data_IF_506113290328
#
_entry.id   IF_506113290328
#
_cell.length_a   1.000
_cell.length_b   1.000
_cell.length_c   1.000
_cell.angle_alpha   90.00
_cell.angle_beta   90.00
_cell.angle_gamma   90.00
#
_symmetry.space_group_name_H-M   'P 1'
#
loop_
_entity.id
_entity.type
_entity.pdbx_description
1 polymer ?
#
# COMPACT_ATOMS: atom_id res chain seq x y z
N UNK A 1 15.19 -12.91 -45.44
CA UNK A 1 15.20 -11.81 -44.50
C UNK A 1 14.25 -10.91 -44.79
N UNK A 2 13.13 -10.08 -44.37
CA UNK A 2 12.26 -9.37 -44.27
C UNK A 2 11.62 -9.03 -42.80
N UNK A 3 12.22 -8.06 -42.26
CA UNK A 3 11.83 -7.36 -40.77
C UNK A 3 10.51 -6.73 -41.10
N UNK A 4 9.68 -7.26 -41.21
CA UNK A 4 8.38 -6.00 -41.00
C UNK A 4 8.10 -5.27 -39.53
N UNK A 5 8.68 -3.73 -40.19
CA UNK A 5 8.67 -3.35 -38.97
C UNK A 5 7.19 -3.21 -38.73
N UNK A 6 6.69 -3.39 -37.50
CA UNK A 6 5.94 -2.99 -36.79
C UNK A 6 5.39 -1.85 -36.36
N UNK A 7 4.77 -1.06 -36.79
CA UNK A 7 3.98 0.43 -36.48
C UNK A 7 3.25 0.27 -34.87
N UNK A 8 4.17 0.52 -34.13
CA UNK A 8 3.45 1.33 -32.88
C UNK A 8 3.13 0.18 -31.49
N UNK A 9 4.18 -0.01 -31.25
CA UNK A 9 4.69 -0.13 -29.62
C UNK A 9 4.72 1.72 -29.09
N UNK A 10 3.94 2.04 -29.29
CA UNK A 10 4.18 3.54 -27.86
C UNK A 10 4.52 2.87 -26.44
N UNK A 11 5.38 3.22 -25.87
CA UNK A 11 5.34 3.04 -24.51
C UNK A 11 4.04 3.97 -24.00
N UNK A 12 3.23 3.25 -23.60
CA UNK A 12 2.05 3.50 -22.53
C UNK A 12 2.41 4.61 -21.79
N UNK A 13 2.37 5.79 -22.02
CA UNK A 13 2.32 6.53 -20.91
C UNK A 13 0.71 6.43 -20.05
N UNK A 14 0.69 5.08 -19.46
CA UNK A 14 0.01 4.50 -18.57
C UNK A 14 0.21 4.68 -17.08
N UNK A 15 -0.72 6.26 -16.84
CA UNK A 15 -1.69 6.61 -15.82
C UNK A 15 -0.78 6.63 -14.13
N UNK A 16 0.26 7.55 -14.24
CA UNK A 16 0.52 8.76 -12.54
C UNK A 16 -0.87 8.70 -11.71
N UNK A 17 -1.71 8.50 -12.91
CA UNK A 17 -3.29 9.07 -11.91
C UNK A 17 -3.51 7.48 -11.10
N UNK A 18 -3.48 6.58 -11.54
CA UNK A 18 -3.74 5.17 -10.57
C UNK A 18 -3.16 5.01 -9.52
N UNK A 19 -1.44 5.62 -9.72
CA UNK A 19 -0.66 5.19 -8.55
C UNK A 19 -0.75 6.20 -7.69
N UNK A 20 -0.97 7.74 -8.25
CA UNK A 20 -1.58 8.92 -6.91
C UNK A 20 -2.83 8.13 -6.46
N UNK A 21 -3.91 7.30 -6.76
CA UNK A 21 -4.83 7.24 -6.67
C UNK A 21 -4.77 6.49 -5.23
N UNK A 22 -3.63 5.54 -4.56
CA UNK A 22 -3.60 4.87 -3.80
C UNK A 22 -3.58 6.26 -2.22
N UNK A 23 -3.33 7.10 -2.48
CA UNK A 23 -3.04 8.13 -1.00
C UNK A 23 -4.52 9.21 -1.54
N UNK A 24 -5.39 9.34 -0.21
CA UNK A 24 -6.57 10.06 -0.61
C UNK A 24 -5.96 11.47 -0.51
N UNK A 25 -6.93 12.02 -1.67
CA UNK A 25 -6.34 13.69 -2.29
C UNK A 25 -6.68 14.73 -0.76
N UNK A 26 -7.85 14.27 -0.18
CA UNK A 26 -8.17 15.18 1.14
C UNK A 26 -7.16 14.95 2.16
N UNK A 27 -5.85 13.93 2.26
CA UNK A 27 -5.18 14.19 2.96
C UNK A 27 -3.92 15.13 2.07
N UNK A 28 -3.62 14.99 1.15
CA UNK A 28 -2.62 15.62 0.61
C UNK A 28 -2.93 17.01 0.48
N UNK A 29 -3.78 17.39 0.48
CA UNK A 29 -4.23 18.65 0.71
C UNK A 29 -3.94 19.32 2.02
N UNK A 30 -4.87 18.23 3.13
CA UNK A 30 -4.40 18.68 4.55
C UNK A 30 -2.76 18.75 4.93
N UNK A 31 -2.42 18.04 4.34
CA UNK A 31 -0.78 17.99 4.79
C UNK A 31 -0.33 19.86 4.07
N UNK A 32 -0.46 19.98 2.96
CA UNK A 32 0.10 21.63 2.08
C UNK A 32 -0.89 22.19 3.37
N UNK A 33 -2.23 22.46 3.66
CA UNK A 33 -2.52 23.38 4.43
C UNK A 33 -2.12 23.16 6.35
N UNK A 34 -1.41 22.00 6.83
CA UNK A 34 -0.20 22.13 7.77
C UNK A 34 0.48 22.44 7.46
N UNK A 35 1.31 22.31 6.48
CA UNK A 35 2.39 22.63 6.43
C UNK A 35 2.90 23.98 6.23
N UNK A 36 1.79 24.39 5.12
CA UNK A 36 2.11 26.44 5.42
C UNK A 36 1.28 26.71 6.40
N UNK A 37 0.66 26.41 7.37
CA UNK A 37 0.19 27.17 8.52
C UNK A 37 1.14 26.97 9.45
N UNK A 38 2.24 25.69 9.28
CA UNK A 38 2.87 25.83 10.50
C UNK A 38 4.02 27.32 9.86
N UNK A 39 4.62 27.43 8.68
CA UNK A 39 5.57 28.08 8.19
C UNK A 39 4.91 29.59 8.49
N UNK A 40 3.75 29.74 8.04
CA UNK A 40 3.39 31.18 8.45
C UNK A 40 2.99 31.56 9.93
N UNK A 41 2.63 30.85 10.73
CA UNK A 41 2.76 30.66 12.23
C UNK A 41 4.09 31.18 12.99
N UNK A 42 4.88 30.93 12.32
CA UNK A 42 6.34 30.47 12.78
C UNK A 42 7.22 32.01 11.80
N UNK A 43 6.65 32.43 10.84
CA UNK A 43 7.06 33.16 10.42
C UNK A 43 6.21 34.98 10.52
N UNK A 44 5.04 34.80 11.27
CA UNK A 44 4.37 35.75 11.68
C UNK A 44 4.77 35.90 13.06
N UNK A 45 5.11 34.96 13.92
CA UNK A 45 5.85 35.00 15.25
C UNK A 45 7.23 35.25 15.41
N UNK A 46 8.17 35.05 14.37
CA UNK A 46 9.41 35.94 14.13
C UNK A 46 9.45 37.41 13.69
N UNK A 47 8.14 37.95 13.87
CA UNK A 47 8.66 39.07 13.65
C UNK A 47 8.00 39.94 14.95
N UNK A 48 7.50 39.00 15.54
CA UNK A 48 6.79 39.58 17.32
C UNK A 48 8.14 39.10 18.23
N UNK A 49 9.22 38.32 17.87
CA UNK A 49 10.33 37.79 18.62
C UNK A 49 11.41 38.59 18.74
N UNK A 50 12.38 39.22 19.09
CA UNK A 50 13.31 40.06 19.29
C UNK A 50 14.87 39.07 19.18
N UNK A 51 16.08 39.49 19.40
CA UNK A 51 16.88 39.24 17.73
C UNK A 51 18.26 38.04 18.83
N UNK A 52 18.36 37.47 19.29
CA UNK A 52 19.79 37.18 19.79
C UNK A 52 19.79 35.66 19.21
N UNK A 53 19.36 34.54 18.74
CA UNK A 53 18.63 33.52 18.75
C UNK A 53 19.41 33.22 17.25
N UNK A 54 20.21 32.54 17.24
CA UNK A 54 20.84 31.77 15.30
C UNK A 54 19.65 31.68 14.57
N UNK A 55 19.82 32.61 13.59
CA UNK A 55 18.12 33.03 12.44
C UNK A 55 18.10 31.46 11.50
N UNK A 56 19.16 30.83 11.64
CA UNK A 56 19.58 29.29 10.56
C UNK A 56 19.12 28.14 11.28
N UNK A 57 19.03 28.36 12.80
CA UNK A 57 18.86 27.06 13.43
C UNK A 57 17.19 27.00 14.06
N UNK A 58 16.60 28.00 14.14
CA UNK A 58 15.08 28.26 14.28
C UNK A 58 14.62 27.97 12.72
N UNK A 59 14.83 28.29 11.63
CA UNK A 59 14.63 27.95 10.49
C UNK A 59 14.66 26.42 9.67
N UNK A 60 15.81 25.91 10.25
CA UNK A 60 16.34 24.47 9.94
C UNK A 60 15.11 23.60 11.16
N UNK A 61 14.98 23.87 12.12
CA UNK A 61 14.10 23.39 13.29
C UNK A 61 12.62 23.20 13.02
N UNK A 62 12.56 24.36 12.39
CA UNK A 62 10.97 25.02 12.09
C UNK A 62 10.49 24.37 10.55
N UNK A 63 11.51 24.01 9.37
CA UNK A 63 11.17 23.16 8.45
C UNK A 63 11.35 21.77 8.79
N UNK A 64 12.03 21.34 9.60
CA UNK A 64 12.34 19.92 9.84
C UNK A 64 10.86 19.34 10.57
N UNK A 65 10.30 20.32 11.71
CA UNK A 65 8.74 20.04 12.56
C UNK A 65 7.70 20.13 11.47
N UNK A 66 7.36 21.06 10.90
CA UNK A 66 6.60 21.27 9.63
C UNK A 66 6.44 20.17 8.77
N UNK A 67 7.36 19.53 8.14
CA UNK A 67 7.71 18.45 7.52
C UNK A 67 7.53 17.12 8.27
N UNK A 68 7.85 17.16 9.34
CA UNK A 68 7.74 16.02 9.98
C UNK A 68 5.97 15.89 10.05
N UNK A 69 5.20 16.97 10.93
CA UNK A 69 3.97 16.99 10.83
C UNK A 69 3.25 16.49 9.67
N UNK A 70 3.73 17.20 8.62
CA UNK A 70 2.95 17.35 7.24
C UNK A 70 2.72 15.45 6.90
N UNK A 71 4.21 15.01 6.78
CA UNK A 71 4.41 13.51 6.30
C UNK A 71 3.74 12.79 7.83
N UNK A 72 3.13 12.88 8.46
CA UNK A 72 2.44 12.25 9.79
C UNK A 72 0.96 12.21 9.42
N UNK A 73 0.35 13.97 9.01
CA UNK A 73 -0.96 13.94 7.92
C UNK A 73 -1.07 12.92 6.91
N UNK A 74 -0.19 12.79 6.22
CA UNK A 74 -0.21 12.14 4.67
C UNK A 74 -0.06 10.30 5.47
N UNK A 75 0.73 10.27 6.30
CA UNK A 75 0.43 8.69 7.01
C UNK A 75 -0.92 8.41 7.51
N UNK A 76 -1.68 9.01 8.24
CA UNK A 76 -2.89 8.87 9.29
C UNK A 76 -3.77 8.46 7.28
N UNK A 77 -3.65 9.70 6.43
CA UNK A 77 -4.78 9.40 5.49
C UNK A 77 -4.32 8.15 4.75
N UNK A 78 -2.62 7.79 4.76
CA UNK A 78 -3.09 6.22 4.23
C UNK A 78 -3.35 5.15 4.65
N UNK A 79 -2.75 5.21 6.30
CA UNK A 79 -3.76 3.85 7.13
C UNK A 79 -5.43 4.13 6.79
N UNK A 80 -5.80 5.21 7.15
CA UNK A 80 -7.72 5.64 6.66
C UNK A 80 -8.06 4.63 5.54
N UNK A 81 -7.52 4.46 4.45
CA UNK A 81 -7.80 4.10 3.43
C UNK A 81 -7.46 2.55 3.49
N UNK A 82 -6.30 2.15 3.98
CA UNK A 82 -5.81 0.99 4.23
C UNK A 82 -6.37 0.00 4.93
N UNK A 83 -7.06 0.90 6.12
CA UNK A 83 -7.82 -0.24 7.35
C UNK A 83 -9.26 -0.55 6.41
N UNK A 84 -10.02 0.54 5.82
CA UNK A 84 -10.89 0.46 4.65
C UNK A 84 -10.93 -0.96 3.64
N UNK A 85 -9.47 -1.01 3.42
CA UNK A 85 -9.26 -2.00 2.34
C UNK A 85 -9.35 -3.54 2.64
N UNK A 86 -9.20 -3.28 4.32
CA UNK A 86 -9.29 -4.59 4.91
C UNK A 86 -9.62 -4.96 5.94
N UNK A 87 -11.21 -4.85 5.19
CA UNK A 87 -12.41 -4.43 6.20
C UNK A 87 -12.64 -4.30 7.78
N UNK A 88 -11.62 -3.92 8.18
CA UNK A 88 -11.03 -3.54 9.70
C UNK A 88 -12.02 -1.91 9.91
N UNK A 89 -12.12 -2.15 11.75
CA UNK A 89 -13.30 -0.60 11.79
C UNK A 89 -12.01 0.36 11.85
N UNK A 90 -12.48 1.32 10.77
CA UNK A 90 -11.80 2.52 10.27
C UNK A 90 -11.93 3.63 11.33
N UNK A 91 -13.08 3.33 12.03
CA UNK A 91 -13.13 4.05 13.35
C UNK A 91 -12.13 3.83 14.14
N UNK A 92 -12.11 2.93 14.79
CA UNK A 92 -11.20 2.72 16.07
C UNK A 92 -9.58 2.59 15.61
N UNK A 93 -9.38 2.35 14.87
CA UNK A 93 -8.16 2.14 14.07
C UNK A 93 -7.71 3.87 13.91
N UNK A 94 -8.36 4.99 13.61
CA UNK A 94 -8.14 6.04 13.18
C UNK A 94 -8.10 6.57 14.66
N UNK A 95 -8.83 6.34 16.00
CA UNK A 95 -9.25 6.68 17.04
C UNK A 95 -7.46 6.76 18.16
N UNK A 96 -7.07 5.40 17.73
CA UNK A 96 -5.75 4.84 18.14
C UNK A 96 -4.80 5.28 17.57
N UNK A 97 -4.87 5.79 16.30
CA UNK A 97 -3.39 7.11 15.49
C UNK A 97 -3.48 7.86 16.33
N UNK A 98 -5.18 9.04 16.14
CA UNK A 98 -4.97 10.10 16.75
C UNK A 98 -4.50 10.12 17.98
N UNK A 99 -5.38 9.33 18.68
CA UNK A 99 -5.19 9.38 20.41
C UNK A 99 -3.40 9.15 20.79
N UNK A 100 -2.84 8.56 20.48
CA UNK A 100 -1.33 7.80 20.79
C UNK A 100 -0.50 8.85 20.01
N UNK A 101 0.25 9.88 20.82
CA UNK A 101 1.21 10.88 20.40
C UNK A 101 2.38 9.96 19.94
N UNK A 102 3.02 10.79 19.06
CA UNK A 102 4.33 10.47 18.78
C UNK A 102 4.42 9.17 17.40
N UNK A 103 3.53 8.56 17.24
CA UNK A 103 3.36 7.84 15.84
C UNK A 103 3.18 6.35 16.48
N UNK A 104 3.00 6.54 17.85
CA UNK A 104 2.79 4.89 17.98
C UNK A 104 2.21 3.92 17.41
N UNK A 105 0.72 4.64 17.32
CA UNK A 105 -0.62 4.22 16.66
C UNK A 105 -0.36 3.85 15.27
N UNK A 106 0.41 4.29 14.89
CA UNK A 106 0.96 3.82 13.55
C UNK A 106 1.85 2.62 13.51
N UNK A 107 2.99 2.40 14.31
CA UNK A 107 3.47 1.27 14.61
C UNK A 107 2.80 0.36 15.17
N UNK A 108 1.90 0.40 16.04
CA UNK A 108 1.05 -0.61 16.31
C UNK A 108 -0.14 -0.96 15.29
N UNK A 109 -0.63 -0.31 14.42
CA UNK A 109 -1.16 -0.24 13.15
C UNK A 109 -0.79 -1.13 12.32
N UNK A 110 0.64 -1.28 12.07
CA UNK A 110 1.65 -2.09 11.40
C UNK A 110 1.99 -3.50 11.57
N UNK A 111 1.88 -3.62 13.01
CA UNK A 111 2.26 -4.59 13.56
C UNK A 111 1.37 -5.11 13.92
N UNK A 112 0.19 -4.85 13.88
CA UNK A 112 -1.27 -5.77 13.81
C UNK A 112 -2.48 -5.71 12.48
N UNK A 113 -1.20 -5.35 11.39
CA UNK A 113 -2.39 -5.64 10.40
C UNK A 113 -2.57 -6.73 9.83
N UNK A 114 -3.85 -6.59 9.84
CA UNK A 114 -4.01 -8.19 8.99
C UNK A 114 -4.11 -8.55 7.54
N UNK A 115 -3.98 -9.33 7.16
CA UNK A 115 -4.11 -9.78 5.61
C UNK A 115 -5.33 -9.51 4.67
N UNK A 116 -5.18 -9.17 3.54
CA UNK A 116 -6.14 -8.68 2.76
C UNK A 116 -7.44 -9.79 2.64
N UNK A 117 -8.43 -9.62 3.01
CA UNK A 117 -9.62 -10.70 2.68
C UNK A 117 -9.78 -10.67 1.27
N UNK A 118 -10.19 -12.00 0.78
CA UNK A 118 -10.59 -11.86 -0.94
C UNK A 118 -11.76 -12.72 -0.35
N UNK A 119 -13.03 -12.70 -1.53
CA UNK A 119 -14.23 -13.22 -1.83
C UNK A 119 -13.77 -14.79 -2.33
N UNK A 120 -13.88 -15.96 -1.72
CA UNK A 120 -14.27 -17.43 -2.72
C UNK A 120 -14.88 -17.33 -4.19
N UNK A 121 -14.96 -17.10 -5.37
CA UNK A 121 -15.78 -16.97 -6.25
C UNK A 121 -16.78 -18.41 -6.75
N UNK A 122 -16.16 -18.81 -5.75
CA UNK A 122 -17.59 -20.73 -5.81
C UNK A 122 -18.53 -20.61 -4.69
N UNK A 123 -17.96 -20.45 -3.46
CA UNK A 123 -18.69 -20.41 -2.08
C UNK A 123 -18.87 -18.88 -1.69
N UNK A 124 -18.54 -17.76 -2.20
CA UNK A 124 -18.38 -16.33 -1.62
C UNK A 124 -18.31 -16.60 -0.13
N UNK A 125 -17.73 -17.51 0.41
CA UNK A 125 -16.80 -17.41 1.72
C UNK A 125 -15.60 -16.19 1.79
N UNK A 126 -15.65 -15.46 2.52
CA UNK A 126 -14.24 -14.14 2.85
C UNK A 126 -13.46 -15.31 3.22
N UNK A 127 -12.07 -15.45 2.72
CA UNK A 127 -10.93 -16.25 2.97
C UNK A 127 -9.77 -15.16 2.86
N UNK A 128 -8.69 -15.33 3.77
CA UNK A 128 -7.79 -14.92 3.82
C UNK A 128 -6.79 -14.83 2.85
N UNK A 129 -6.37 -13.98 2.06
CA UNK A 129 -5.59 -13.76 0.72
C UNK A 129 -4.08 -14.77 1.24
N UNK A 130 -3.91 -15.11 2.24
CA UNK A 130 -2.72 -15.85 2.41
C UNK A 130 -2.95 -17.44 1.85
N UNK A 131 -4.36 -17.76 1.97
CA UNK A 131 -4.57 -19.26 1.65
C UNK A 131 -4.54 -19.80 0.14
N UNK A 132 -3.83 -20.77 0.23
CA UNK A 132 -3.96 -21.70 -1.47
C UNK A 132 -5.16 -21.95 -1.56
N UNK A 133 -6.04 -22.59 -0.46
CA UNK A 133 -7.45 -23.19 -1.07
C UNK A 133 -8.45 -22.59 -0.39
N UNK A 134 -9.78 -22.82 -0.61
CA UNK A 134 -11.15 -22.05 0.56
C UNK A 134 -11.31 -23.35 0.99
N UNK A 135 -11.34 -22.95 2.23
CA UNK A 135 -11.53 -24.18 3.77
C UNK A 135 -13.12 -24.57 3.60
N UNK A 136 -14.13 -23.75 2.67
CA UNK A 136 -14.92 -24.49 2.81
C UNK A 136 -15.68 -25.09 1.87
N UNK A 137 -15.18 -24.79 0.32
CA UNK A 137 -15.41 -25.70 -0.93
C UNK A 137 -14.03 -26.22 -1.45
N UNK A 138 -13.00 -26.69 -1.04
CA UNK A 138 -12.09 -26.98 -1.90
C UNK A 138 -11.26 -25.76 -3.08
N UNK A 139 -11.79 -25.08 -3.20
CA UNK A 139 -11.20 -24.41 -4.75
C UNK A 139 -10.26 -23.48 -4.17
N UNK A 140 -9.72 -23.26 -5.17
CA UNK A 140 -8.07 -23.37 -5.54
C UNK A 140 -8.36 -21.68 -5.79
N UNK A 141 -7.81 -20.85 -4.66
CA UNK A 141 -7.39 -19.31 -4.79
C UNK A 141 -5.35 -19.31 -5.48
N UNK A 142 -4.72 -19.98 -5.22
CA UNK A 142 -3.52 -19.45 -5.63
C UNK A 142 -3.00 -20.80 -6.39
N UNK A 143 -2.15 -20.81 -7.47
CA UNK A 143 -1.23 -21.36 -7.63
C UNK A 143 -0.95 -22.60 -6.68
N UNK A 144 -0.60 -23.71 -7.06
CA UNK A 144 -0.31 -24.66 -6.47
C UNK A 144 0.68 -26.06 -6.77
N UNK A 145 1.76 -26.14 -6.81
CA UNK A 145 2.48 -27.69 -7.11
C UNK A 145 1.98 -29.22 -7.23
N UNK A 146 1.66 -29.30 -7.80
CA UNK A 146 0.65 -30.81 -7.69
C UNK A 146 1.69 -31.65 -7.10
N UNK A 147 3.09 -31.86 -6.96
CA UNK A 147 3.29 -32.86 -6.56
C UNK A 147 3.93 -32.54 -4.90
N UNK A 148 4.15 -31.77 -4.77
CA UNK A 148 4.46 -31.11 -3.71
C UNK A 148 3.80 -30.14 -2.49
N UNK A 149 2.39 -29.73 -3.04
CA UNK A 149 1.30 -29.33 -2.77
C UNK A 149 1.89 -27.47 -2.02
N UNK A 150 2.75 -26.96 -2.16
CA UNK A 150 2.97 -25.75 -1.89
C UNK A 150 2.96 -24.83 -3.37
N UNK A 151 2.75 -23.82 -2.35
CA UNK A 151 2.25 -22.38 -3.49
C UNK A 151 3.39 -22.15 -4.46
N UNK A 152 3.24 -21.71 -5.35
CA UNK A 152 4.18 -21.43 -6.56
C UNK A 152 3.79 -19.64 -7.08
N UNK A 153 4.81 -19.18 -7.80
CA UNK A 153 4.01 -18.33 -8.54
C UNK A 153 3.40 -18.32 -10.03
N UNK A 154 2.68 -17.65 -10.50
CA UNK A 154 2.27 -17.86 -11.55
C UNK A 154 2.94 -18.22 -13.07
N UNK A 155 4.09 -17.39 -13.06
CA UNK A 155 5.19 -17.49 -14.06
C UNK A 155 5.92 -18.71 -13.49
N UNK A 156 6.48 -19.33 -12.74
CA UNK A 156 7.32 -20.16 -12.48
C UNK A 156 6.84 -21.34 -13.25
N UNK A 157 8.24 -22.24 -14.47
CA UNK A 157 7.92 -23.21 -15.02
C UNK A 157 8.42 -24.38 -13.82
N UNK A 158 9.44 -24.47 -12.75
CA UNK A 158 9.84 -25.51 -11.76
C UNK A 158 8.76 -24.96 -10.73
N UNK A 159 8.67 -25.99 -9.74
CA UNK A 159 8.63 -25.39 -8.06
C UNK A 159 10.11 -25.72 -7.66
N UNK A 160 10.38 -24.56 -6.63
CA UNK A 160 11.31 -23.53 -6.40
C UNK A 160 11.71 -24.58 -5.01
N UNK A 161 10.81 -25.34 -4.90
CA UNK A 161 10.76 -26.50 -3.29
C UNK A 161 11.06 -28.19 -3.63
N UNK A 162 10.53 -28.23 -4.97
CA UNK A 162 10.86 -29.79 -5.54
C UNK A 162 11.87 -30.15 -6.43
N UNK A 163 11.56 -29.06 -7.24
CA UNK A 163 11.77 -29.02 -8.79
C UNK A 163 11.05 -29.35 -9.81
N UNK A 164 9.36 -30.04 -9.56
CA UNK A 164 8.40 -30.14 -10.31
C UNK A 164 8.37 -29.59 -11.54
N UNK A 165 8.02 -29.83 -12.49
CA UNK A 165 7.38 -29.32 -14.03
C UNK A 165 6.03 -28.75 -13.57
N UNK A 166 5.98 -27.70 -13.28
CA UNK A 166 4.38 -26.92 -13.29
C UNK A 166 3.66 -26.42 -14.42
N UNK A 167 4.29 -27.29 -15.90
CA UNK A 167 3.58 -26.76 -17.04
C UNK A 167 2.28 -28.10 -17.16
N UNK A 168 2.80 -29.45 -16.57
CA UNK A 168 2.61 -30.30 -16.50
C UNK A 168 0.89 -30.84 -15.53
N UNK A 169 1.06 -29.52 -14.37
CA UNK A 169 0.06 -29.69 -13.34
C UNK A 169 -1.35 -29.01 -14.03
N UNK A 170 -2.30 -29.68 -13.52
CA UNK A 170 -3.67 -29.35 -14.08
C UNK A 170 -4.44 -27.73 -12.89
N UNK A 171 -3.47 -26.74 -13.54
CA UNK A 171 -3.80 -25.56 -12.65
C UNK A 171 -4.78 -25.04 -13.88
N UNK A 172 -6.03 -24.19 -12.75
CA UNK A 172 -7.30 -23.94 -13.03
C UNK A 172 -7.05 -22.66 -14.40
N UNK A 173 -8.06 -22.82 -15.30
CA UNK A 173 -7.67 -21.93 -16.77
C UNK A 173 -7.70 -20.29 -16.21
N UNK A 174 -8.69 -19.69 -15.26
CA UNK A 174 -8.44 -18.44 -14.46
C UNK A 174 -7.16 -18.01 -14.36
N UNK A 175 -6.17 -18.80 -14.01
CA UNK A 175 -4.86 -18.39 -13.15
C UNK A 175 -3.61 -18.58 -14.39
N UNK A 176 -3.71 -19.31 -15.75
CA UNK A 176 -3.48 -19.49 -16.77
C UNK A 176 -3.28 -18.17 -18.16
N UNK A 177 -4.46 -17.09 -17.18
CA UNK A 177 -4.74 -16.16 -18.08
C UNK A 177 -3.82 -14.64 -18.25
N UNK A 178 -2.60 -15.08 -17.04
CA UNK A 178 -1.53 -13.90 -16.72
C UNK A 178 -0.34 -14.47 -17.04
N UNK A 179 -0.61 -16.03 -17.23
CA UNK A 179 0.87 -16.38 -17.82
C UNK A 179 1.39 -16.21 -19.45
N UNK A 180 0.48 -15.82 -19.48
CA UNK A 180 1.15 -14.93 -21.34
C UNK A 180 1.43 -13.73 -21.55
#
# INVERSE_FOLDING_TARGET
MAWETDPQSRPDVEDGSSDLKMIPLWSVILSLVVFSGVQVLNFWGRQASMPHRNPVMHVVGSYSWGAALASYVLLIGYISRDVKRRNMSAGIWMLIVLVMPGGIGAIVYFLLRQPMMTRCPSCRTEVASGFHFCPQCRFQMKPVCGQCFRGVHITDVFCVQCGHDLTGDDMPARLRSYSD
#
